data_IF_661957541852
#
_entry.id   IF_661957541852
#
_cell.length_a   1.000
_cell.length_b   1.000
_cell.length_c   1.000
_cell.angle_alpha   90.00
_cell.angle_beta   90.00
_cell.angle_gamma   90.00
#
_symmetry.space_group_name_H-M   'P 1'
#
loop_
_entity.id
_entity.type
_entity.pdbx_description
1 polymer ?
#
# COMPACT_ATOMS: atom_id res chain seq x y z
N UNK A 1 21.86 -28.01 0.77
CA UNK A 1 20.65 -26.71 1.78
C UNK A 1 19.42 -27.26 1.49
N UNK A 2 19.09 -27.51 2.54
CA UNK A 2 17.73 -28.03 3.03
C UNK A 2 16.71 -27.01 3.24
N UNK A 3 16.06 -26.77 2.18
CA UNK A 3 15.03 -25.68 1.73
C UNK A 3 13.90 -26.10 3.45
N UNK A 4 13.83 -25.63 4.38
CA UNK A 4 12.75 -25.80 5.72
C UNK A 4 11.94 -24.51 5.28
N UNK A 5 10.71 -25.17 4.82
CA UNK A 5 9.40 -24.69 3.88
C UNK A 5 8.87 -23.84 5.65
N UNK A 6 8.74 -25.13 6.57
CA UNK A 6 8.42 -24.73 8.03
C UNK A 6 9.12 -22.91 8.56
N UNK A 7 10.20 -22.97 8.87
CA UNK A 7 10.85 -21.88 8.74
C UNK A 7 10.68 -20.41 8.32
N UNK A 8 10.66 -20.60 6.82
CA UNK A 8 10.19 -20.26 6.02
C UNK A 8 8.81 -19.38 5.91
N UNK A 9 7.92 -19.82 6.29
CA UNK A 9 6.31 -20.03 6.75
C UNK A 9 6.39 -19.37 7.86
N UNK A 10 6.65 -19.44 8.99
CA UNK A 10 6.86 -18.71 10.35
C UNK A 10 7.48 -17.54 10.31
N UNK A 11 8.77 -17.04 9.35
CA UNK A 11 9.10 -15.58 9.13
C UNK A 11 7.93 -14.89 8.62
N UNK A 12 7.46 -16.06 7.69
CA UNK A 12 6.43 -14.71 6.87
C UNK A 12 5.34 -14.02 7.68
N UNK A 13 4.58 -15.35 8.86
CA UNK A 13 3.59 -15.22 9.34
C UNK A 13 4.21 -14.05 10.57
N UNK A 14 5.34 -13.96 11.47
CA UNK A 14 6.02 -13.12 12.34
C UNK A 14 6.04 -11.79 11.66
N UNK A 15 6.36 -11.42 10.06
CA UNK A 15 6.58 -10.41 9.46
C UNK A 15 5.11 -9.58 9.32
N UNK A 16 3.90 -10.75 8.71
CA UNK A 16 2.71 -9.96 8.59
C UNK A 16 2.29 -9.43 9.96
N UNK A 17 2.58 -10.44 10.97
CA UNK A 17 1.59 -9.71 12.12
C UNK A 17 2.62 -8.62 13.09
N UNK A 18 3.87 -8.90 12.43
CA UNK A 18 4.83 -7.42 13.37
C UNK A 18 4.24 -6.03 12.08
N UNK A 19 3.87 -6.13 10.86
CA UNK A 19 3.46 -5.18 9.94
C UNK A 19 1.74 -4.97 10.32
N UNK A 20 0.78 -6.06 10.64
CA UNK A 20 -0.78 -5.40 11.27
C UNK A 20 -0.10 -4.91 13.03
N UNK A 21 0.46 -5.33 13.60
CA UNK A 21 0.36 -4.55 14.90
C UNK A 21 1.17 -3.25 14.24
N UNK A 22 2.09 -2.93 13.50
CA UNK A 22 2.26 -1.61 13.58
C UNK A 22 1.96 -0.65 12.68
N UNK A 23 1.45 -0.86 11.54
CA UNK A 23 0.49 -0.54 10.64
C UNK A 23 -0.54 -0.48 10.32
N UNK A 24 -1.43 -0.63 11.99
CA UNK A 24 -3.09 -1.13 11.42
C UNK A 24 -3.89 -0.37 10.72
N UNK A 25 -3.79 1.36 11.07
CA UNK A 25 -4.67 2.21 10.26
C UNK A 25 -4.50 2.17 8.71
N UNK A 26 -2.92 2.58 8.64
CA UNK A 26 -2.78 2.61 6.94
C UNK A 26 -3.62 1.06 5.98
N UNK A 27 -3.13 -0.08 7.22
CA UNK A 27 -3.32 -1.42 6.23
C UNK A 27 -5.00 -1.21 6.16
N UNK A 28 -5.63 -1.02 7.36
CA UNK A 28 -7.42 -0.85 7.27
C UNK A 28 -7.76 0.23 6.29
N UNK A 29 -6.88 1.50 6.27
CA UNK A 29 -7.30 2.11 4.72
C UNK A 29 -7.30 1.66 3.15
N UNK A 30 -6.03 0.92 3.27
CA UNK A 30 -5.89 0.53 1.97
C UNK A 30 -7.08 -0.54 1.56
N UNK A 31 -7.23 -1.41 2.88
CA UNK A 31 -8.13 -2.20 2.65
C UNK A 31 -9.48 -2.06 2.39
N UNK A 32 -10.00 -0.50 2.84
CA UNK A 32 -11.08 -0.17 2.76
C UNK A 32 -11.25 0.46 1.14
N UNK A 33 -10.04 0.82 1.07
CA UNK A 33 -9.59 1.56 -0.18
C UNK A 33 -10.20 0.36 -1.67
N UNK A 34 -9.31 -0.93 -1.15
CA UNK A 34 -9.49 -1.91 -2.31
C UNK A 34 -11.06 -2.46 -2.21
N UNK A 35 -11.55 -3.00 -1.55
CA UNK A 35 -13.38 -3.14 -1.07
C UNK A 35 -13.62 -2.34 -1.78
N UNK A 36 -13.39 -0.94 -1.90
CA UNK A 36 -14.46 0.12 -2.32
C UNK A 36 -14.56 -0.04 -3.14
N UNK A 37 -13.26 -0.24 -4.21
CA UNK A 37 -13.21 -0.73 -5.85
C UNK A 37 -13.89 -1.76 -6.47
N UNK A 38 -13.77 -2.82 -5.43
CA UNK A 38 -14.54 -4.00 -5.88
C UNK A 38 -15.83 -3.99 -6.30
N UNK A 39 -16.05 -3.44 -5.25
CA UNK A 39 -17.64 -3.10 -4.88
C UNK A 39 -18.20 -2.36 -5.93
N UNK A 40 -17.40 -1.17 -6.41
CA UNK A 40 -17.84 -0.43 -7.29
C UNK A 40 -18.10 -1.21 -8.59
N UNK A 41 -16.81 -1.92 -8.98
CA UNK A 41 -16.60 -2.94 -10.48
C UNK A 41 -17.58 -3.91 -9.95
N UNK A 42 -18.29 -4.22 -9.38
CA UNK A 42 -19.12 -5.27 -9.65
C UNK A 42 -20.44 -4.90 -9.36
N UNK A 43 -20.69 -3.72 -8.76
CA UNK A 43 -22.39 -3.32 -8.99
C UNK A 43 -22.20 -2.40 -9.63
N UNK A 44 -21.01 -2.57 -10.51
CA UNK A 44 -21.18 -1.01 -11.84
C UNK A 44 -21.43 0.26 -11.79
N UNK A 45 -20.89 0.29 -10.46
CA UNK A 45 -21.27 1.91 -9.65
C UNK A 45 -19.96 2.82 -10.24
N UNK A 46 -19.71 4.24 -10.75
CA UNK A 46 -18.86 4.87 -10.96
C UNK A 46 -18.24 4.89 -9.68
N UNK A 47 -16.94 5.09 -9.09
CA UNK A 47 -16.31 5.13 -8.13
C UNK A 47 -16.50 6.79 -7.81
N UNK A 48 -16.66 7.17 -6.87
CA UNK A 48 -16.12 8.67 -6.33
C UNK A 48 -14.50 8.78 -6.41
N UNK A 49 -13.65 9.26 -7.60
CA UNK A 49 -12.34 9.03 -7.92
C UNK A 49 -11.98 10.05 -6.49
N UNK A 50 -12.72 10.93 -6.07
CA UNK A 50 -12.40 12.49 -5.34
C UNK A 50 -11.79 11.68 -3.73
N UNK A 51 -12.82 10.29 -3.03
CA UNK A 51 -12.99 9.86 -2.33
C UNK A 51 -11.65 8.92 -2.00
N UNK A 52 -11.14 7.61 -3.52
CA UNK A 52 -10.66 7.25 -3.74
C UNK A 52 -9.34 7.45 -3.49
N UNK A 53 -9.13 8.85 -3.89
CA UNK A 53 -7.71 9.28 -3.78
C UNK A 53 -7.19 9.72 -2.58
N UNK A 54 -8.76 10.71 -1.79
CA UNK A 54 -8.33 10.86 0.13
C UNK A 54 -7.82 9.70 0.73
N UNK A 55 -8.78 8.53 0.01
CA UNK A 55 -8.56 7.21 0.93
C UNK A 55 -6.93 6.97 0.70
N UNK A 56 -6.60 6.67 -0.73
CA UNK A 56 -5.09 6.35 -0.68
C UNK A 56 -3.94 7.33 -0.40
N UNK A 57 -4.25 8.67 -0.41
CA UNK A 57 -3.42 9.71 0.18
C UNK A 57 -3.34 9.31 1.56
N UNK A 58 -4.65 9.55 2.40
CA UNK A 58 -4.99 8.92 3.51
C UNK A 58 -4.11 8.08 3.97
N UNK A 59 -3.68 6.95 3.57
CA UNK A 59 -2.95 5.88 3.63
C UNK A 59 -1.38 6.34 4.41
N UNK A 60 -0.84 6.92 3.30
CA UNK A 60 0.05 7.74 2.84
C UNK A 60 0.80 8.70 3.92
N UNK A 61 -0.57 9.34 4.20
CA UNK A 61 -0.33 10.53 5.41
C UNK A 61 -0.39 9.62 6.69
N UNK A 62 -0.83 8.86 7.08
CA UNK A 62 -1.11 7.91 8.39
C UNK A 62 0.54 7.38 8.52
N UNK A 63 1.03 6.55 7.17
CA UNK A 63 2.64 5.95 7.47
C UNK A 63 3.31 7.57 7.87
N UNK A 64 3.42 8.79 6.89
CA UNK A 64 4.06 9.54 7.42
C UNK A 64 4.21 9.98 9.32
N UNK A 65 2.77 10.23 9.98
CA UNK A 65 2.23 10.70 10.65
C UNK A 65 3.30 9.36 11.83
N UNK A 66 2.85 8.02 11.45
CA UNK A 66 3.26 6.76 12.33
C UNK A 66 4.77 7.06 12.48
N UNK A 67 5.68 7.43 11.12
CA UNK A 67 7.18 7.22 11.28
C UNK A 67 7.80 8.58 11.83
N UNK A 68 6.79 9.29 12.39
CA UNK A 68 7.20 10.83 12.92
C UNK A 68 6.80 10.45 14.12
N UNK A 69 5.87 9.80 15.05
CA UNK A 69 5.56 9.83 16.37
C UNK A 69 6.52 8.32 16.31
N UNK A 70 6.63 7.57 16.10
CA UNK A 70 7.27 6.00 16.25
C UNK A 70 7.88 6.14 17.70
N UNK A 71 9.05 6.94 17.94
CA UNK A 71 10.16 7.23 19.14
C UNK A 71 9.51 8.19 19.94
N UNK A 72 8.31 8.83 19.85
CA UNK A 72 7.91 10.11 20.88
C UNK A 72 6.61 9.66 21.51
N UNK A 73 6.44 10.27 22.38
CA UNK A 73 5.57 10.36 23.56
C UNK A 73 4.34 10.88 22.93
N UNK A 74 4.94 11.34 21.31
CA UNK A 74 3.14 11.74 20.58
C UNK A 74 2.61 10.61 19.63
N UNK A 75 2.81 9.16 20.22
CA UNK A 75 2.64 8.32 19.38
C UNK A 75 1.36 8.02 19.47
N UNK A 76 0.43 8.62 20.96
CA UNK A 76 -1.04 8.81 20.48
C UNK A 76 -2.02 9.62 19.59
N UNK A 77 -1.33 10.57 18.99
CA UNK A 77 -1.41 11.52 17.55
C UNK A 77 -1.61 10.44 16.38
N UNK A 78 -1.00 9.53 16.39
CA UNK A 78 -1.50 8.38 15.42
C UNK A 78 -2.62 7.94 15.18
N UNK A 79 -3.51 7.36 16.55
CA UNK A 79 -4.41 7.23 16.24
C UNK A 79 -5.83 7.81 16.14
N UNK A 80 -5.56 9.39 16.34
CA UNK A 80 -6.22 10.62 16.33
C UNK A 80 -5.94 11.23 14.39
N UNK A 81 -4.72 10.98 14.45
CA UNK A 81 -4.47 11.21 12.76
C UNK A 81 -5.04 10.75 11.73
N UNK A 82 -6.16 10.39 11.75
CA UNK A 82 -7.41 9.62 10.73
C UNK A 82 -8.87 10.61 10.87
N UNK A 83 -8.75 11.18 12.34
CA UNK A 83 -9.80 12.28 12.40
C UNK A 83 -10.13 13.66 11.28
N UNK A 84 -8.97 14.28 10.53
CA UNK A 84 -8.81 15.06 9.78
C UNK A 84 -9.10 14.54 8.52
N UNK A 85 -8.72 13.34 8.24
CA UNK A 85 -8.85 12.73 6.97
C UNK A 85 -10.54 12.43 6.57
N UNK A 86 -10.97 12.91 7.61
CA UNK A 86 -13.25 12.27 7.73
C UNK A 86 -13.59 13.96 7.39
N UNK A 87 -13.28 15.12 7.61
CA UNK A 87 -13.72 16.00 6.59
C UNK A 87 -13.38 16.50 5.26
N UNK A 88 -12.30 15.86 5.14
CA UNK A 88 -11.59 15.73 3.94
C UNK A 88 -12.32 14.80 2.39
N UNK A 89 -12.91 13.73 3.34
CA UNK A 89 -13.55 13.00 2.39
C UNK A 89 -14.88 13.25 2.31
N UNK A 90 -15.56 14.43 3.23
CA UNK A 90 -16.66 15.08 2.79
C UNK A 90 -16.89 15.99 2.39
N UNK A 91 -16.11 16.94 2.24
CA UNK A 91 -15.48 17.89 1.75
C UNK A 91 -15.53 18.21 0.19
N UNK A 92 -16.76 18.45 -0.72
CA UNK A 92 -16.69 18.88 -2.10
C UNK A 92 -15.74 19.87 -2.37
N UNK A 93 -14.99 19.19 -3.73
CA UNK A 93 -14.26 20.51 -3.77
C UNK A 93 -12.60 20.15 -3.23
N UNK A 94 -12.32 19.78 -2.38
CA UNK A 94 -10.62 19.43 -1.96
C UNK A 94 -10.64 18.08 -2.51
N UNK A 95 -11.32 17.09 -2.80
CA UNK A 95 -11.43 16.05 -3.56
C UNK A 95 -11.13 15.99 -5.35
N UNK A 96 -11.95 16.79 -5.23
CA UNK A 96 -11.80 17.26 -7.33
C UNK A 96 -10.42 17.50 -7.09
N UNK A 97 -9.94 18.84 -6.06
CA UNK A 97 -8.14 19.23 -6.17
C UNK A 97 -7.37 18.06 -5.97
N UNK A 98 -7.47 17.40 -5.21
CA UNK A 98 -6.47 15.79 -5.26
C UNK A 98 -6.48 15.10 -6.19
N UNK A 99 -8.13 14.72 -7.08
CA UNK A 99 -7.84 13.96 -8.11
C UNK A 99 -7.53 14.54 -9.98
N UNK A 100 -7.68 16.02 -9.68
CA UNK A 100 -7.00 16.37 -10.35
C UNK A 100 -5.17 16.40 -11.05
N UNK A 101 -5.27 16.09 -11.94
CA UNK A 101 -3.82 15.76 -12.76
C UNK A 101 -2.31 16.75 -11.68
N UNK A 102 -3.30 18.07 -11.37
CA UNK A 102 -1.97 18.97 -10.51
C UNK A 102 -2.25 17.88 -8.99
N UNK A 103 -3.39 17.95 -8.43
CA UNK A 103 -3.08 17.33 -7.18
C UNK A 103 -2.58 15.61 -6.86
N UNK A 104 -2.60 15.26 -8.33
CA UNK A 104 -2.33 13.66 -8.24
C UNK A 104 -0.73 13.66 -8.42
N UNK A 105 0.45 14.73 -8.84
CA UNK A 105 1.41 15.28 -9.29
C UNK A 105 2.00 15.65 -8.02
N UNK A 106 1.43 16.89 -7.61
CA UNK A 106 1.59 17.12 -6.17
C UNK A 106 1.89 15.99 -5.07
N UNK A 107 1.49 15.52 -5.13
CA UNK A 107 1.26 14.28 -3.80
C UNK A 107 1.93 13.49 -4.59
N UNK A 108 2.69 12.94 -5.60
CA UNK A 108 3.08 11.92 -6.14
C UNK A 108 4.63 12.37 -5.74
N UNK A 109 4.72 13.81 -5.66
CA UNK A 109 6.17 14.31 -5.50
C UNK A 109 6.35 14.32 -3.86
N UNK A 110 5.49 15.07 -3.18
CA UNK A 110 5.21 15.75 -1.45
C UNK A 110 5.22 14.12 -0.56
N UNK A 111 5.03 12.95 -1.23
CA UNK A 111 5.01 11.90 -0.60
C UNK A 111 6.19 11.41 -0.16
N UNK A 112 7.08 11.12 -0.97
CA UNK A 112 8.29 10.47 -1.28
C UNK A 112 9.27 11.67 -0.28
N UNK A 113 8.85 12.98 -0.33
CA UNK A 113 10.58 13.65 0.05
C UNK A 113 9.54 13.82 1.58
N UNK A 114 8.02 13.64 2.29
CA UNK A 114 7.54 14.01 3.46
C UNK A 114 8.13 12.79 4.38
N UNK A 115 8.30 11.36 3.70
CA UNK A 115 8.76 10.30 4.06
C UNK A 115 10.24 10.79 4.26
N UNK A 116 10.74 11.36 3.54
CA UNK A 116 12.26 11.48 4.11
C UNK A 116 12.69 12.42 5.14
N UNK A 117 11.78 13.44 5.04
CA UNK A 117 11.95 14.52 5.80
C UNK A 117 11.55 13.85 7.15
N UNK A 118 10.89 13.07 7.39
CA UNK A 118 10.90 12.37 8.66
C UNK A 118 11.86 11.87 9.55
N UNK A 119 12.98 11.80 9.20
CA UNK A 119 13.81 11.02 9.46
C UNK A 119 15.37 11.92 9.25
N UNK A 120 14.52 12.95 10.15
CA UNK A 120 15.52 14.22 10.34
C UNK A 120 17.51 13.62 10.10
N UNK A 121 17.62 13.18 9.22
CA UNK A 121 19.12 12.95 8.89
C UNK A 121 20.07 14.35 8.68
N UNK A 122 20.69 15.05 9.63
CA UNK A 122 21.45 16.32 9.66
C UNK A 122 22.30 15.75 8.53
N UNK A 123 22.47 14.60 8.27
CA UNK A 123 23.69 14.50 6.78
C UNK A 123 23.05 13.99 5.63
N UNK A 124 24.09 14.43 4.81
CA UNK A 124 23.52 14.11 3.06
C UNK A 124 23.71 12.42 2.96
N UNK A 125 24.06 12.00 3.40
CA UNK A 125 24.80 10.57 3.40
C UNK A 125 23.67 10.05 3.68
N UNK A 126 23.04 9.76 5.05
CA UNK A 126 22.36 9.52 5.35
C UNK A 126 20.92 9.69 4.36
N UNK A 127 20.73 10.62 4.54
CA UNK A 127 19.13 11.30 3.60
C UNK A 127 19.24 10.08 2.28
N UNK A 128 20.44 9.88 1.31
CA UNK A 128 20.96 9.32 0.15
C UNK A 128 20.49 7.81 0.50
N UNK A 129 21.51 7.73 1.41
CA UNK A 129 21.25 6.41 1.69
C UNK A 129 18.90 5.57 2.12
N UNK A 130 18.86 6.72 2.93
CA UNK A 130 17.62 6.19 3.59
C UNK A 130 16.68 6.08 2.09
N UNK A 131 16.64 6.94 1.04
CA UNK A 131 15.81 7.20 -0.15
C UNK A 131 16.40 6.27 -0.84
N UNK A 132 17.68 5.57 -0.80
CA UNK A 132 17.86 4.52 -1.44
C UNK A 132 16.75 3.10 -1.04
N UNK A 133 16.93 2.96 0.24
CA UNK A 133 16.07 1.90 0.96
C UNK A 133 14.94 1.80 0.66
N UNK A 134 14.23 2.84 0.75
CA UNK A 134 13.10 3.33 0.28
C UNK A 134 12.56 3.37 -1.07
N UNK A 135 13.53 3.77 -2.24
CA UNK A 135 12.87 2.93 -3.42
C UNK A 135 13.54 1.22 -3.66
N UNK A 136 14.38 0.84 -3.19
CA UNK A 136 14.41 -0.66 -3.07
C UNK A 136 13.47 -1.55 -2.50
N UNK A 137 12.68 -1.01 -1.18
CA UNK A 137 11.63 -1.43 -0.54
C UNK A 137 10.44 -1.23 -1.67
N UNK A 138 9.79 -0.40 -2.36
CA UNK A 138 9.16 -0.22 -3.31
C UNK A 138 9.32 -1.04 -4.45
N UNK A 139 10.39 -0.96 -5.14
CA UNK A 139 10.82 -1.74 -6.35
C UNK A 139 10.64 -3.07 -6.03
N UNK A 140 11.40 -3.40 -5.09
CA UNK A 140 11.21 -5.29 -4.73
C UNK A 140 9.38 -5.54 -4.03
N UNK A 141 8.62 -4.64 -3.63
CA UNK A 141 7.37 -4.86 -3.41
C UNK A 141 6.77 -4.98 -5.09
N UNK A 142 6.89 -4.09 -5.58
CA UNK A 142 5.97 -3.90 -6.90
C UNK A 142 6.63 -4.97 -7.42
N UNK A 143 7.71 -5.44 -8.00
CA UNK A 143 8.46 -6.82 -8.17
C UNK A 143 7.75 -7.92 -8.36
N UNK A 144 7.58 -8.40 -6.51
CA UNK A 144 7.23 -9.51 -6.05
C UNK A 144 5.51 -9.33 -6.51
N UNK A 145 4.75 -8.30 -6.15
CA UNK A 145 3.41 -8.07 -6.10
C UNK A 145 3.28 -8.35 -8.03
N UNK A 146 3.82 -7.93 -9.03
CA UNK A 146 3.54 -8.29 -10.35
C UNK A 146 3.99 -9.41 -10.83
N UNK A 147 5.14 -9.86 -10.23
CA UNK A 147 5.28 -11.50 -10.57
C UNK A 147 3.56 -12.36 -10.44
N UNK A 148 3.68 -12.38 -8.89
CA UNK A 148 2.56 -13.26 -8.15
C UNK A 148 0.86 -12.55 -9.03
N UNK A 149 1.36 -11.14 -9.40
CA UNK A 149 -0.14 -11.36 -10.00
C UNK A 149 0.04 -11.62 -11.94
N UNK A 150 0.81 -11.46 -12.25
CA UNK A 150 1.40 -12.59 -13.65
C UNK A 150 0.99 -13.62 -13.69
N UNK A 151 1.35 -14.03 -12.64
CA UNK A 151 1.31 -15.71 -12.40
C UNK A 151 -0.03 -15.97 -12.43
N UNK A 152 -0.41 -15.83 -11.74
CA UNK A 152 -2.44 -15.73 -11.15
C UNK A 152 -2.86 -15.91 -12.02
N UNK A 153 -2.57 -14.79 -13.18
CA UNK A 153 -3.58 -14.13 -14.33
C UNK A 153 -3.24 -15.45 -15.53
N UNK A 154 -1.85 -15.69 -15.74
CA UNK A 154 -1.56 -16.76 -16.50
C UNK A 154 -1.76 -18.11 -16.58
N UNK A 155 -2.17 -18.58 -15.13
CA UNK A 155 -2.84 -19.53 -14.64
C UNK A 155 -5.04 -19.06 -15.04
N UNK A 156 -5.27 -18.49 -14.55
CA UNK A 156 -6.82 -18.34 -14.72
C UNK A 156 -6.76 -17.88 -16.09
N UNK A 157 -6.15 -17.43 -17.06
CA UNK A 157 -6.41 -17.25 -18.58
C UNK A 157 -5.70 -18.76 -19.06
N UNK A 158 -5.28 -19.56 -18.65
CA UNK A 158 -5.22 -20.80 -19.33
C UNK A 158 -6.00 -21.45 -18.98
N UNK A 159 -6.51 -21.84 -17.64
CA UNK A 159 -7.91 -22.21 -16.94
C UNK A 159 -8.81 -22.00 -17.98
N UNK A 160 -9.06 -20.69 -18.08
CA UNK A 160 -10.76 -20.30 -19.07
C UNK A 160 -10.51 -20.76 -20.63
N UNK A 161 -9.54 -20.56 -21.05
CA UNK A 161 -9.09 -21.08 -22.23
C UNK A 161 -9.30 -22.56 -22.13
N UNK A 162 -8.79 -23.37 -21.70
CA UNK A 162 -9.05 -24.89 -21.41
C UNK A 162 -10.53 -25.43 -21.33
N UNK A 163 -10.83 -24.89 -20.16
CA UNK A 163 -12.78 -24.82 -20.10
C UNK A 163 -13.94 -24.60 -20.92
N UNK A 164 -13.07 -23.61 -21.70
CA UNK A 164 -14.30 -22.75 -22.70
C UNK A 164 -14.53 -21.53 -21.66
N UNK A 165 -13.94 -20.74 -20.81
CA UNK A 165 -14.57 -19.84 -20.04
C UNK A 165 -14.08 -18.66 -20.79
N UNK A 166 -13.46 -17.82 -21.75
CA UNK A 166 -12.22 -17.12 -22.11
C UNK A 166 -13.41 -15.66 -22.05
N UNK A 167 -14.56 -15.58 -22.88
CA UNK A 167 -15.21 -15.00 -22.47
C UNK A 167 -16.11 -14.72 -21.26
N UNK A 168 -15.88 -15.33 -20.50
CA UNK A 168 -16.85 -15.34 -19.35
C UNK A 168 -16.76 -13.72 -18.33
N UNK A 169 -17.86 -13.22 -18.03
CA UNK A 169 -17.61 -11.81 -17.52
C UNK A 169 -17.10 -11.91 -16.25
N UNK A 170 -16.99 -12.88 -15.76
CA UNK A 170 -16.98 -13.47 -13.78
C UNK A 170 -15.37 -14.02 -14.32
N UNK A 171 -14.70 -14.27 -15.29
CA UNK A 171 -13.21 -14.48 -15.60
C UNK A 171 -12.43 -12.87 -15.39
N UNK A 172 -13.10 -11.61 -16.47
CA UNK A 172 -12.63 -10.09 -16.08
C UNK A 172 -12.56 -10.05 -15.24
N UNK A 173 -13.84 -9.78 -14.15
CA UNK A 173 -14.03 -8.91 -12.97
C UNK A 173 -13.15 -9.91 -11.98
N UNK A 174 -13.01 -10.97 -11.90
CA UNK A 174 -12.20 -12.03 -11.23
C UNK A 174 -10.27 -11.18 -11.70
N UNK A 175 -10.46 -11.29 -12.45
CA UNK A 175 -9.03 -10.74 -13.03
C UNK A 175 -8.88 -9.50 -12.07
N UNK A 176 -9.97 -8.78 -12.84
CA UNK A 176 -9.69 -6.94 -12.14
C UNK A 176 -9.47 -6.99 -10.49
N UNK A 177 -10.67 -7.27 -9.73
CA UNK A 177 -10.53 -7.93 -8.25
C UNK A 177 -8.95 -8.34 -7.81
N UNK A 178 -8.43 -9.03 -8.01
CA UNK A 178 -7.00 -9.54 -7.94
C UNK A 178 -6.12 -8.50 -8.68
N UNK A 179 -5.88 -7.78 -9.40
CA UNK A 179 -5.57 -6.43 -9.32
C UNK A 179 -5.27 -5.71 -8.88
N UNK A 180 -6.87 -4.99 -8.15
CA UNK A 180 -6.55 -4.28 -6.99
C UNK A 180 -5.93 -5.09 -5.77
N UNK A 181 -6.51 -5.85 -5.02
CA UNK A 181 -5.72 -6.79 -4.49
C UNK A 181 -4.50 -6.89 -4.20
N UNK A 182 -4.21 -7.03 -5.23
CA UNK A 182 -2.33 -7.36 -5.17
C UNK A 182 -1.30 -5.79 -5.41
N UNK A 183 -2.38 -5.11 -6.18
CA UNK A 183 -1.84 -3.71 -6.39
C UNK A 183 -1.96 -2.75 -5.21
N UNK A 184 -2.93 -2.41 -4.92
CA UNK A 184 -3.61 -1.36 -3.83
C UNK A 184 -3.37 -2.04 -2.25
N UNK A 185 -3.51 -3.24 -2.21
CA UNK A 185 -3.02 -3.91 -0.84
C UNK A 185 -2.18 -4.63 -0.63
N UNK A 186 -1.64 -5.80 -1.04
CA UNK A 186 -0.76 -6.22 -0.96
C UNK A 186 0.82 -6.16 -1.04
N UNK A 187 0.65 -5.30 -2.68
CA UNK A 187 2.10 -4.57 -2.79
C UNK A 187 2.53 -3.40 -1.81
N UNK A 188 1.76 -2.47 -1.17
CA UNK A 188 1.81 -1.87 -0.10
C UNK A 188 2.03 -2.13 1.63
N UNK A 189 1.43 -3.44 1.68
CA UNK A 189 1.57 -4.79 2.57
C UNK A 189 3.19 -4.97 2.63
N UNK A 190 3.38 -5.11 1.29
CA UNK A 190 5.01 -5.66 1.50
C UNK A 190 5.46 -4.61 1.27
N UNK A 191 5.67 -3.66 1.11
CA UNK A 191 6.43 -2.43 0.68
C UNK A 191 6.93 -2.05 2.36
N UNK A 192 5.64 -1.87 3.26
CA UNK A 192 6.17 -1.98 4.69
C UNK A 192 6.78 -2.68 5.32
N UNK A 193 6.33 -4.49 5.34
CA UNK A 193 7.21 -5.68 5.35
C UNK A 193 8.45 -5.12 5.42
N UNK A 194 8.51 -4.67 4.04
CA UNK A 194 9.97 -5.01 3.67
C UNK A 194 10.73 -3.68 4.66
N UNK A 195 10.65 -2.42 4.68
CA UNK A 195 10.86 -1.36 5.25
C UNK A 195 11.02 -1.65 6.55
N UNK A 196 10.07 -2.18 7.58
CA UNK A 196 10.22 -2.57 8.76
C UNK A 196 11.49 -3.39 9.23
N UNK A 197 11.86 -4.62 7.91
CA UNK A 197 12.66 -5.57 8.66
C UNK A 197 14.11 -4.87 7.97
N UNK A 198 14.17 -4.28 7.04
CA UNK A 198 15.37 -3.62 7.45
C UNK A 198 15.62 -1.83 8.29
N UNK A 199 14.70 -1.84 9.08
CA UNK A 199 15.50 -0.93 9.69
C UNK A 199 15.59 -1.69 10.93
N UNK A 200 15.20 -2.84 10.89
CA UNK A 200 15.47 -4.09 12.39
C UNK A 200 17.06 -3.86 12.09
N UNK A 201 17.17 -4.62 10.72
CA UNK A 201 18.47 -5.08 10.36
C UNK A 201 19.79 -4.12 11.00
N UNK A 202 19.24 -2.89 10.60
CA UNK A 202 20.39 -1.80 10.64
C UNK A 202 20.88 -1.37 12.64
N UNK A 203 19.84 -1.49 13.30
CA UNK A 203 19.66 -1.03 14.69
C UNK A 203 19.48 -2.09 16.13
N UNK A 204 19.79 -3.28 15.38
CA UNK A 204 20.00 -4.54 15.60
C UNK A 204 21.69 -4.76 16.04
#
# INVERSE_FOLDING_TARGET
>A
MKWNIRERVAELREGVVTVVCRHPLELLLLLALTVTLIVCVETGRDPDGARLVVMGWGAFVLLVVNRLTDRSRWHRLYWVAWAPLVPLVLWPGVGDWLASAQGVITMAVLSPLALLACRRAADNTRFVTDALVYLRAAVLALLFAGVAYGLFEAILWSAAYIFGFDGARWVVHLTTDLLFVTFLFAAPALFLMLLDRWEEARFG
#
